data_IF_218771035068
#
_entry.id   IF_218771035068
#
_cell.length_a   1.000
_cell.length_b   1.000
_cell.length_c   1.000
_cell.angle_alpha   90.00
_cell.angle_beta   90.00
_cell.angle_gamma   90.00
#
_symmetry.space_group_name_H-M   'P 1'
#
loop_
_entity.id
_entity.type
_entity.pdbx_description
1 polymer ?
#
# COMPACT_ATOMS: atom_id res chain seq x y z
N UNK A 1 -8.22 6.04 -13.58
CA UNK A 1 -9.23 5.29 -13.53
C UNK A 1 -8.91 4.27 -12.13
N UNK A 2 -10.19 4.39 -11.08
CA UNK A 2 -9.74 3.84 -9.96
C UNK A 2 -10.43 2.59 -9.92
N UNK A 3 -9.88 1.34 -10.17
CA UNK A 3 -10.38 -0.30 -10.24
C UNK A 3 -10.86 -0.25 -8.85
N UNK A 4 -12.30 0.06 -8.57
CA UNK A 4 -13.48 -0.82 -8.26
C UNK A 4 -13.05 -2.31 -7.35
N UNK A 5 -12.52 -2.48 -6.57
CA UNK A 5 -12.51 -3.66 -6.08
C UNK A 5 -13.51 -4.40 -4.99
N UNK A 6 -14.18 -5.83 -5.12
CA UNK A 6 -15.29 -6.05 -4.48
C UNK A 6 -14.92 -7.53 -3.85
N UNK A 7 -15.48 -8.04 -2.64
CA UNK A 7 -15.53 -9.22 -2.39
C UNK A 7 -16.72 -10.17 -2.26
N UNK A 8 -16.34 -11.56 -1.99
CA UNK A 8 -17.87 -12.39 -1.72
C UNK A 8 -17.53 -13.29 -0.37
N UNK A 9 -18.25 -13.88 -0.05
CA UNK A 9 -18.33 -15.27 0.59
C UNK A 9 -18.00 -16.35 -0.08
N UNK A 10 -17.43 -17.21 0.48
CA UNK A 10 -16.95 -18.61 0.09
C UNK A 10 -17.91 -19.42 -0.63
N UNK A 11 -19.39 -19.52 -0.32
CA UNK A 11 -20.46 -20.04 -0.45
C UNK A 11 -20.94 -19.24 -1.53
N UNK A 12 -20.69 -17.69 -1.95
CA UNK A 12 -21.66 -17.26 -3.20
C UNK A 12 -20.82 -17.45 -4.68
N UNK A 13 -19.48 -18.10 -4.30
CA UNK A 13 -18.72 -19.11 -6.00
C UNK A 13 -18.80 -20.59 -6.10
N UNK A 14 -19.31 -20.67 -6.99
CA UNK A 14 -19.56 -21.62 -7.97
C UNK A 14 -18.74 -21.83 -9.13
N UNK A 15 -18.32 -23.13 -9.33
CA UNK A 15 -17.80 -23.92 -10.89
C UNK A 15 -18.61 -24.56 -11.61
N UNK A 16 -19.81 -24.57 -10.80
CA UNK A 16 -21.33 -25.08 -11.24
C UNK A 16 -21.87 -24.16 -12.46
N UNK A 17 -22.42 -23.95 -13.79
CA UNK A 17 -22.92 -22.85 -14.14
C UNK A 17 -24.27 -23.35 -14.33
N UNK A 18 -25.29 -22.59 -14.57
CA UNK A 18 -26.95 -22.43 -14.33
C UNK A 18 -27.03 -23.77 -15.53
N UNK A 19 -27.93 -24.41 -15.70
CA UNK A 19 -28.09 -25.87 -16.28
C UNK A 19 -28.82 -25.08 -17.51
N UNK A 20 -27.69 -25.78 -18.20
CA UNK A 20 -27.51 -25.64 -20.12
C UNK A 20 -26.39 -24.70 -20.51
N UNK A 21 -25.67 -23.86 -19.36
CA UNK A 21 -24.69 -23.07 -19.48
C UNK A 21 -23.47 -23.37 -19.70
N UNK A 22 -22.09 -23.34 -20.01
CA UNK A 22 -20.84 -23.47 -20.09
C UNK A 22 -20.35 -22.31 -19.02
N UNK A 23 -18.81 -22.81 -18.17
CA UNK A 23 -18.20 -21.87 -17.62
C UNK A 23 -16.88 -22.19 -18.16
N UNK A 24 -16.29 -20.99 -19.11
CA UNK A 24 -14.55 -21.12 -19.59
C UNK A 24 -13.69 -21.23 -18.31
N UNK A 25 -12.60 -22.22 -18.44
CA UNK A 25 -11.67 -21.92 -17.98
C UNK A 25 -10.92 -20.73 -17.39
N UNK A 26 -10.76 -21.12 -15.57
CA UNK A 26 -10.41 -19.36 -15.42
C UNK A 26 -11.95 -18.76 -14.78
N UNK A 27 -13.20 -19.10 -14.91
CA UNK A 27 -14.06 -18.43 -14.36
C UNK A 27 -15.03 -18.99 -13.56
N UNK A 28 -15.39 -18.22 -12.68
CA UNK A 28 -16.59 -18.90 -11.35
C UNK A 28 -17.68 -18.54 -11.73
N UNK A 29 -19.15 -18.69 -11.07
CA UNK A 29 -20.74 -18.12 -10.90
C UNK A 29 -20.26 -17.47 -9.85
N UNK A 30 -20.70 -16.06 -9.59
CA UNK A 30 -20.68 -15.57 -8.45
C UNK A 30 -22.34 -15.37 -7.98
N UNK A 31 -23.06 -15.51 -7.14
CA UNK A 31 -24.20 -15.19 -6.49
C UNK A 31 -24.65 -14.60 -5.43
N UNK A 32 -25.50 -13.83 -5.11
CA UNK A 32 -25.50 -12.45 -4.27
C UNK A 32 -24.86 -11.97 -4.28
N UNK A 33 -25.42 -10.41 -2.52
CA UNK A 33 -24.15 -9.59 -2.78
C UNK A 33 -22.64 -9.22 -3.04
N UNK A 34 -22.50 -8.08 -3.31
CA UNK A 34 -20.84 -7.78 -3.72
C UNK A 34 -20.68 -7.09 -2.35
N UNK A 35 -19.66 -6.76 -2.18
CA UNK A 35 -19.25 -5.91 -1.15
C UNK A 35 -18.04 -5.49 -1.78
N UNK A 36 -18.46 -3.93 -2.12
CA UNK A 36 -17.95 -3.25 -2.92
C UNK A 36 -16.46 -2.67 -1.42
N UNK A 37 -15.49 -2.21 -2.00
CA UNK A 37 -14.07 -1.79 -1.16
C UNK A 37 -14.23 0.07 -1.34
N UNK A 38 -13.51 0.50 -0.49
CA UNK A 38 -13.90 1.66 -0.73
C UNK A 38 -12.68 2.35 -1.46
N UNK A 39 -12.52 2.86 -2.72
CA UNK A 39 -12.08 3.75 -3.51
C UNK A 39 -10.74 3.90 -2.48
N UNK A 40 -9.66 2.97 -3.13
CA UNK A 40 -7.96 3.26 -2.07
C UNK A 40 -7.34 4.30 -3.64
N UNK A 41 -6.80 5.13 -3.13
CA UNK A 41 -5.90 6.06 -3.98
C UNK A 41 -4.70 4.90 -4.01
N UNK A 42 -4.66 4.55 -5.17
CA UNK A 42 -2.84 4.29 -5.91
C UNK A 42 -1.45 4.94 -5.23
N UNK A 43 -1.45 5.20 -3.78
CA UNK A 43 -0.07 6.36 -4.11
C UNK A 43 0.90 5.48 -3.48
N UNK A 44 2.05 6.36 -4.44
CA UNK A 44 3.80 5.42 -4.52
C UNK A 44 4.51 6.77 -4.26
N UNK A 45 4.88 6.55 -2.83
CA UNK A 45 5.95 6.89 -2.11
C UNK A 45 7.52 6.55 -2.87
N UNK A 46 8.00 7.87 -2.86
CA UNK A 46 9.92 7.53 -3.11
C UNK A 46 10.19 7.99 -1.64
N UNK A 47 11.47 6.80 -1.37
CA UNK A 47 12.37 7.55 -0.23
C UNK A 47 13.51 7.30 -0.35
N UNK A 48 14.32 8.77 -0.40
CA UNK A 48 15.70 9.00 -0.87
C UNK A 48 16.55 8.52 0.43
N UNK A 49 17.39 7.72 0.45
CA UNK A 49 18.49 7.30 1.82
C UNK A 49 19.71 7.88 1.11
N UNK A 50 20.31 8.85 1.94
CA UNK A 50 21.47 8.98 1.25
C UNK A 50 22.67 8.09 2.78
N UNK A 51 23.51 7.43 2.42
CA UNK A 51 24.45 7.04 3.47
C UNK A 51 25.65 7.94 2.67
N UNK A 52 26.32 8.18 3.90
CA UNK A 52 27.41 8.55 4.05
C UNK A 52 29.04 7.25 3.53
N UNK A 53 30.05 7.90 3.04
CA UNK A 53 30.87 7.22 2.85
C UNK A 53 31.38 6.64 4.66
N UNK A 54 32.58 5.92 4.69
CA UNK A 54 33.05 5.82 5.84
C UNK A 54 34.29 6.56 6.16
N UNK A 55 35.17 7.08 5.28
CA UNK A 55 36.18 8.54 5.46
C UNK A 55 35.40 9.52 5.99
N UNK A 56 33.73 9.77 5.58
CA UNK A 56 33.42 11.11 6.22
C UNK A 56 32.37 10.97 7.19
N UNK A 57 32.03 9.63 7.90
CA UNK A 57 31.76 9.18 8.95
C UNK A 57 32.26 10.54 9.97
N UNK A 58 33.39 10.33 10.89
CA UNK A 58 34.15 11.38 11.80
C UNK A 58 33.42 12.69 11.32
N UNK A 59 33.54 13.76 10.40
CA UNK A 59 33.13 14.71 9.82
C UNK A 59 31.23 15.07 9.76
N UNK A 60 30.79 14.54 10.10
CA UNK A 60 29.22 14.12 9.74
C UNK A 60 29.06 13.99 11.36
N UNK A 61 29.56 13.48 12.13
CA UNK A 61 29.18 13.16 13.66
C UNK A 61 27.94 13.72 14.70
N UNK A 62 28.05 14.95 14.14
CA UNK A 62 26.80 16.07 15.19
C UNK A 62 25.92 16.44 14.12
N UNK A 63 26.20 15.85 12.74
CA UNK A 63 25.27 17.05 11.85
C UNK A 63 23.89 16.46 11.49
N UNK A 64 23.40 15.71 12.39
CA UNK A 64 22.32 15.09 12.81
C UNK A 64 21.18 14.97 13.62
N UNK A 65 22.09 16.41 14.71
CA UNK A 65 21.24 16.55 16.08
C UNK A 65 20.26 17.18 15.71
N UNK A 66 19.32 17.11 16.56
CA UNK A 66 18.29 18.60 16.05
C UNK A 66 18.70 19.36 16.88
N UNK A 67 17.77 20.10 15.82
CA UNK A 67 18.86 21.80 16.27
C UNK A 67 17.73 22.37 17.17
N UNK A 68 18.33 22.00 18.41
CA UNK A 68 17.39 22.32 19.55
C UNK A 68 17.57 23.57 19.79
N UNK A 69 17.03 25.04 19.88
CA UNK A 69 16.49 26.08 20.07
C UNK A 69 17.96 26.52 20.96
N UNK A 70 18.14 27.94 20.31
CA UNK A 70 19.53 28.50 20.88
C UNK A 70 18.71 29.29 21.51
N UNK A 71 18.63 28.80 23.38
CA UNK A 71 18.34 29.78 24.05
C UNK A 71 19.62 30.44 23.92
N UNK A 72 19.64 31.92 24.32
CA UNK A 72 20.43 33.07 24.13
C UNK A 72 20.74 33.06 25.85
N UNK A 73 21.94 32.70 26.32
CA UNK A 73 22.14 33.36 27.49
C UNK A 73 23.16 34.89 27.36
N UNK A 74 22.44 36.38 27.15
CA UNK A 74 23.08 36.82 27.25
C UNK A 74 23.57 37.08 29.14
N UNK A 75 24.53 37.53 29.01
CA UNK A 75 25.41 38.39 30.30
C UNK A 75 24.53 39.42 31.41
#
# INVERSE_FOLDING_TARGET
>A
MVTSAWWVGAGQVSKTAPAGEFLPTGSFMVRGKKNFLAPQPLEMGLGLLFKLDEGSVGRHTKERRERGEVGGEEE
#
